data_IF_380345156937
#
_entry.id   IF_380345156937
#
_cell.length_a   1.000
_cell.length_b   1.000
_cell.length_c   1.000
_cell.angle_alpha   90.00
_cell.angle_beta   90.00
_cell.angle_gamma   90.00
#
_symmetry.space_group_name_H-M   'P 1'
#
loop_
_entity.id
_entity.type
_entity.pdbx_description
1 polymer ?
#
# COMPACT_ATOMS: atom_id res chain seq x y z
N UNK A 1 58.70 68.14 7.01
CA UNK A 1 58.94 67.01 6.99
C UNK A 1 58.74 65.85 8.01
N UNK A 2 57.55 65.55 7.68
CA UNK A 2 57.13 63.72 7.31
C UNK A 2 57.65 63.05 8.80
N UNK A 3 56.73 61.93 9.27
CA UNK A 3 55.15 61.26 9.11
C UNK A 3 55.50 61.00 10.32
N UNK A 4 54.04 60.71 10.85
CA UNK A 4 53.73 59.83 12.34
C UNK A 4 54.03 58.48 11.64
N UNK A 5 54.21 58.11 12.82
CA UNK A 5 53.79 56.16 12.81
C UNK A 5 53.30 55.44 13.50
N UNK A 6 51.66 55.86 13.67
CA UNK A 6 51.01 54.64 14.52
C UNK A 6 50.95 53.50 14.99
N UNK A 7 51.69 53.00 16.02
CA UNK A 7 51.27 51.20 15.59
C UNK A 7 49.86 50.81 15.75
N UNK A 8 49.24 50.04 14.96
CA UNK A 8 48.10 49.83 14.85
C UNK A 8 48.07 47.90 14.87
N UNK A 9 47.70 48.12 16.06
CA UNK A 9 47.55 46.61 16.54
C UNK A 9 46.65 45.84 16.03
N UNK A 10 47.00 44.74 15.18
CA UNK A 10 45.80 44.02 14.29
C UNK A 10 45.01 43.02 15.19
N UNK A 11 44.23 43.10 15.38
CA UNK A 11 42.87 42.62 15.99
C UNK A 11 42.55 41.13 14.92
N UNK A 12 43.24 40.18 14.53
CA UNK A 12 42.72 39.00 13.63
C UNK A 12 41.35 38.65 13.90
N UNK A 13 40.80 38.96 12.84
CA UNK A 13 39.14 38.45 13.34
C UNK A 13 39.18 37.12 12.41
N UNK A 14 39.19 36.16 12.84
CA UNK A 14 39.05 34.23 12.36
C UNK A 14 37.49 34.24 12.31
N UNK A 15 37.72 34.34 11.30
CA UNK A 15 36.52 33.96 10.58
C UNK A 15 36.46 32.41 9.79
N UNK A 16 35.57 31.28 11.25
CA UNK A 16 35.33 30.84 10.99
C UNK A 16 34.62 29.78 10.12
N UNK A 17 35.13 29.40 8.62
CA UNK A 17 34.38 28.96 7.52
C UNK A 17 34.36 27.33 7.98
N UNK A 18 32.57 27.12 8.31
CA UNK A 18 32.75 25.69 8.66
C UNK A 18 32.33 24.99 7.45
N UNK A 19 33.09 24.06 7.22
CA UNK A 19 32.73 23.27 5.84
C UNK A 19 31.05 22.95 6.12
N UNK A 20 30.22 23.31 5.45
CA UNK A 20 28.55 22.90 4.48
C UNK A 20 28.93 21.70 4.03
N UNK A 21 28.54 20.58 4.86
CA UNK A 21 28.53 18.89 4.17
C UNK A 21 28.02 19.21 3.19
N UNK A 22 27.87 18.92 1.99
CA UNK A 22 26.73 18.30 1.36
C UNK A 22 26.13 16.92 1.79
N UNK A 23 25.51 16.75 1.78
CA UNK A 23 24.55 15.02 2.02
C UNK A 23 24.51 15.21 0.65
N UNK A 24 24.75 13.85 0.34
CA UNK A 24 24.15 13.68 -1.32
C UNK A 24 23.36 12.22 -1.05
N UNK A 25 21.74 13.01 -1.25
CA UNK A 25 20.77 12.38 -1.46
C UNK A 25 21.07 11.19 -2.79
N UNK A 26 21.15 9.60 -2.20
CA UNK A 26 21.34 9.28 -3.02
C UNK A 26 19.97 8.47 -3.31
N UNK A 27 19.00 8.54 -4.44
CA UNK A 27 18.27 8.48 -4.78
C UNK A 27 17.98 6.67 -4.15
N UNK A 28 16.57 6.37 -3.53
CA UNK A 28 15.82 4.86 -3.19
C UNK A 28 15.93 4.29 -4.48
N UNK A 29 16.59 3.12 -5.11
CA UNK A 29 15.93 2.23 -5.77
C UNK A 29 15.17 1.34 -5.86
N UNK A 30 13.89 1.40 -6.49
CA UNK A 30 13.17 -0.14 -5.95
C UNK A 30 14.28 -1.08 -6.58
N UNK A 31 14.13 -2.42 -6.02
CA UNK A 31 14.47 -3.78 -5.75
C UNK A 31 13.97 -4.50 -6.50
N UNK A 32 14.45 -5.58 -7.33
CA UNK A 32 13.57 -6.30 -7.44
C UNK A 32 13.77 -7.72 -6.97
N UNK A 33 13.20 -8.81 -6.60
CA UNK A 33 13.59 -9.87 -5.16
C UNK A 33 12.86 -10.97 -6.35
N UNK A 34 13.48 -12.44 -6.23
CA UNK A 34 13.01 -13.46 -6.86
C UNK A 34 12.29 -14.02 -5.77
N UNK A 35 11.06 -15.09 -6.08
CA UNK A 35 11.02 -16.22 -5.60
C UNK A 35 10.69 -17.68 -6.51
N UNK A 36 11.32 -18.38 -6.39
CA UNK A 36 11.53 -19.56 -7.10
C UNK A 36 10.19 -20.42 -6.52
N UNK A 37 9.50 -20.84 -7.47
CA UNK A 37 8.72 -22.71 -7.15
C UNK A 37 9.39 -23.61 -7.74
N UNK A 38 9.74 -24.22 -6.80
CA UNK A 38 10.78 -25.51 -6.98
C UNK A 38 9.70 -26.59 -6.11
N UNK A 39 10.26 -28.11 -5.80
CA UNK A 39 9.91 -28.82 -5.23
C UNK A 39 8.80 -28.55 -4.14
N UNK A 40 7.29 -28.14 -4.90
CA UNK A 40 5.63 -27.82 -4.60
C UNK A 40 5.99 -26.80 -3.69
N UNK A 41 7.20 -26.15 -3.36
CA UNK A 41 7.50 -25.15 -1.91
C UNK A 41 7.46 -23.79 -3.15
N UNK A 42 7.75 -22.59 -1.88
CA UNK A 42 8.20 -21.19 -2.53
C UNK A 42 9.39 -21.20 -2.11
N UNK A 43 10.63 -20.94 -2.74
CA UNK A 43 11.94 -20.38 -1.82
C UNK A 43 12.46 -18.90 -2.40
N UNK A 44 12.65 -17.81 -1.29
CA UNK A 44 12.22 -18.25 -0.08
C UNK A 44 10.74 -18.31 0.55
N UNK A 45 10.34 -18.82 1.51
CA UNK A 45 9.03 -19.38 1.55
C UNK A 45 8.53 -17.80 2.43
N UNK A 46 9.24 -16.77 2.99
CA UNK A 46 9.15 -15.71 3.91
C UNK A 46 9.84 -14.68 3.30
N UNK A 47 9.66 -13.67 2.53
CA UNK A 47 10.62 -12.58 1.79
C UNK A 47 10.29 -11.11 2.52
N UNK A 48 11.15 -10.02 2.71
CA UNK A 48 11.26 -9.25 3.62
C UNK A 48 11.60 -8.12 2.36
N UNK A 49 10.82 -7.25 2.38
CA UNK A 49 10.85 -6.61 0.85
C UNK A 49 10.54 -4.96 1.47
N UNK A 50 10.83 -3.56 0.96
CA UNK A 50 10.40 -2.23 0.82
C UNK A 50 9.46 -2.08 -0.13
N UNK A 51 8.66 -1.00 1.15
CA UNK A 51 7.64 -0.26 -0.23
C UNK A 51 8.57 0.10 -1.44
N UNK A 52 8.07 -0.04 -2.59
CA UNK A 52 8.11 0.26 -3.92
C UNK A 52 9.23 -0.90 -4.46
N UNK A 53 9.72 -1.74 -3.53
CA UNK A 53 10.47 -3.25 -4.33
C UNK A 53 9.00 -3.99 -5.18
N UNK A 54 9.41 -4.95 -6.35
CA UNK A 54 8.90 -5.92 -6.89
C UNK A 54 9.13 -6.88 -6.47
N UNK A 55 8.56 -8.30 -6.09
CA UNK A 55 8.53 -9.35 -5.95
C UNK A 55 8.17 -9.83 -7.83
N UNK A 56 9.08 -11.19 -8.14
CA UNK A 56 8.79 -12.08 -9.34
C UNK A 56 9.17 -13.16 -8.71
N UNK A 57 7.99 -13.99 -8.72
CA UNK A 57 8.00 -15.33 -8.81
C UNK A 57 7.83 -16.22 -10.18
N UNK A 58 8.91 -17.07 -10.07
CA UNK A 58 9.16 -18.12 -11.17
C UNK A 58 9.05 -19.25 -10.94
N UNK A 59 8.34 -20.24 -12.01
CA UNK A 59 8.00 -21.73 -11.73
C UNK A 59 9.07 -22.27 -12.45
N UNK A 60 9.91 -23.23 -11.40
CA UNK A 60 10.94 -24.03 -11.98
C UNK A 60 10.23 -25.98 -12.15
N UNK A 61 9.56 -25.86 -11.55
CA UNK A 61 8.41 -27.03 -11.58
C UNK A 61 7.82 -27.09 -12.82
N UNK A 62 7.71 -28.78 -13.32
CA UNK A 62 7.30 -29.02 -14.15
C UNK A 62 5.76 -28.80 -14.45
N UNK A 63 4.82 -28.65 -13.16
CA UNK A 63 3.49 -28.66 -12.26
C UNK A 63 3.50 -27.46 -12.68
N UNK A 64 1.99 -26.83 -13.08
CA UNK A 64 1.51 -25.61 -12.78
C UNK A 64 1.75 -25.28 -11.41
N UNK A 65 1.65 -23.57 -11.04
CA UNK A 65 1.59 -23.50 -9.93
C UNK A 65 0.86 -21.82 -9.78
N UNK A 66 0.24 -21.47 -8.84
CA UNK A 66 -0.04 -19.89 -8.71
C UNK A 66 0.82 -19.79 -7.53
N UNK A 67 0.70 -17.82 -7.70
CA UNK A 67 1.27 -17.75 -6.20
C UNK A 67 0.02 -16.64 -6.15
N UNK A 68 -0.88 -17.07 -4.96
CA UNK A 68 -2.25 -16.48 -4.98
C UNK A 68 -2.57 -15.41 -3.55
N UNK A 69 -2.83 -14.10 -3.26
CA UNK A 69 -2.61 -13.71 -2.21
C UNK A 69 -3.85 -14.25 -1.35
N UNK A 70 -3.80 -14.46 -0.08
CA UNK A 70 -5.06 -14.82 0.97
C UNK A 70 -5.95 -13.90 0.74
N UNK A 71 -5.78 -12.22 0.53
CA UNK A 71 -6.55 -11.25 0.47
C UNK A 71 -7.28 -10.81 -0.41
N UNK A 72 -6.69 -11.25 -1.63
CA UNK A 72 -7.14 -11.39 -3.29
C UNK A 72 -5.87 -10.05 -3.54
N UNK A 73 -5.22 -9.36 -3.05
CA UNK A 73 -4.80 -8.12 -3.68
C UNK A 73 -3.48 -8.66 -4.92
N UNK A 74 -3.38 -9.92 -4.57
CA UNK A 74 -2.38 -10.34 -6.40
C UNK A 74 -3.23 -11.98 -6.49
N UNK A 75 -2.95 -12.16 -7.64
CA UNK A 75 -3.28 -13.83 -8.10
C UNK A 75 -2.40 -13.67 -9.92
N UNK A 76 -1.58 -14.54 -9.67
CA UNK A 76 -0.58 -15.06 -10.78
C UNK A 76 -1.37 -15.47 -12.10
N UNK A 77 -3.08 -15.95 -11.89
CA UNK A 77 -3.05 -17.33 -12.33
C UNK A 77 -2.29 -18.86 -12.78
N UNK A 78 -2.33 -19.51 -13.10
CA UNK A 78 -1.69 -20.44 -13.80
C UNK A 78 -0.19 -19.97 -14.29
N UNK A 79 1.54 -20.40 -13.54
CA UNK A 79 2.56 -20.21 -14.13
C UNK A 79 2.88 -21.91 -14.62
N UNK A 80 2.88 -21.96 -16.19
CA UNK A 80 3.35 -23.35 -16.33
C UNK A 80 5.07 -22.83 -16.44
N UNK A 81 5.62 -24.48 -16.42
CA UNK A 81 7.46 -24.31 -15.93
C UNK A 81 8.39 -23.07 -17.05
N UNK A 82 9.06 -22.22 -16.96
CA UNK A 82 9.72 -21.38 -16.64
C UNK A 82 9.06 -19.77 -16.58
N UNK A 83 7.48 -19.78 -16.31
CA UNK A 83 7.00 -18.47 -16.23
C UNK A 83 7.07 -17.99 -15.09
N UNK A 84 7.21 -16.52 -15.34
CA UNK A 84 7.28 -15.82 -14.15
C UNK A 84 5.90 -14.90 -14.15
N UNK A 85 5.94 -14.19 -12.61
CA UNK A 85 4.53 -13.42 -12.26
C UNK A 85 5.19 -12.39 -11.42
N UNK A 86 5.00 -10.56 -12.04
CA UNK A 86 5.31 -9.66 -10.45
C UNK A 86 4.53 -9.05 -10.13
N UNK A 87 4.87 -8.42 -8.90
CA UNK A 87 3.85 -7.40 -7.81
C UNK A 87 5.00 -6.33 -7.54
N UNK A 88 4.70 -4.86 -7.84
CA UNK A 88 5.41 -3.99 -6.91
C UNK A 88 4.35 -4.04 -5.86
N UNK A 89 4.93 -4.10 -4.62
CA UNK A 89 4.17 -3.54 -3.59
C UNK A 89 4.05 -2.28 -3.06
N UNK A 90 3.28 -1.31 -2.32
CA UNK A 90 2.94 -0.26 -2.72
C UNK A 90 2.77 0.44 -0.85
N UNK A 91 2.20 -0.64 -0.18
CA UNK A 91 1.90 -0.28 0.95
C UNK A 91 2.76 -1.44 2.25
N UNK A 92 3.13 -0.91 3.28
CA UNK A 92 3.40 -1.11 4.36
C UNK A 92 2.71 -2.61 4.55
N UNK A 93 3.23 -3.73 4.95
CA UNK A 93 1.80 -4.87 5.27
C UNK A 93 2.38 -6.22 5.38
N UNK A 94 2.15 -6.95 5.53
CA UNK A 94 2.02 -8.94 5.35
C UNK A 94 1.14 -9.18 4.78
N UNK A 95 1.66 -9.65 3.33
CA UNK A 95 0.94 -10.49 2.42
C UNK A 95 1.39 -11.77 3.04
N UNK A 96 0.04 -12.46 2.95
CA UNK A 96 0.60 -14.17 3.17
C UNK A 96 -0.72 -14.88 1.72
N UNK A 97 0.16 -15.63 0.99
CA UNK A 97 -0.62 -16.09 0.00
C UNK A 97 -0.04 -17.75 -0.07
N UNK A 98 -0.85 -18.49 -1.20
CA UNK A 98 -0.55 -19.74 -1.56
C UNK A 98 -0.85 -20.36 -2.63
N UNK A 99 -0.74 -21.62 -3.11
CA UNK A 99 -0.73 -21.98 -4.47
C UNK A 99 -2.08 -22.61 -4.41
N UNK A 100 -2.80 -22.23 -5.13
CA UNK A 100 -4.63 -22.34 -5.25
C UNK A 100 -4.68 -24.14 -5.28
N UNK A 101 -3.81 -24.66 -6.08
CA UNK A 101 -4.22 -26.01 -6.62
C UNK A 101 -3.69 -27.22 -5.27
N UNK A 102 -2.34 -26.50 -4.26
CA UNK A 102 -1.75 -26.88 -4.22
C UNK A 102 -1.83 -26.30 -2.20
N UNK A 103 -3.12 -26.01 -1.77
CA UNK A 103 -3.09 -25.27 -0.57
C UNK A 103 -1.83 -25.09 0.55
N UNK A 104 -1.37 -26.71 0.77
CA UNK A 104 0.33 -26.45 1.69
C UNK A 104 1.43 -25.82 1.48
N UNK A 105 1.13 -25.17 -0.30
CA UNK A 105 2.31 -25.02 -0.38
C UNK A 105 1.89 -22.88 0.06
N UNK A 106 2.97 -22.35 1.05
CA UNK A 106 2.47 -21.22 1.46
C UNK A 106 3.62 -20.56 1.47
N UNK A 107 3.75 -19.12 1.24
CA UNK A 107 4.86 -18.14 1.28
C UNK A 107 4.08 -16.62 1.99
N UNK A 108 4.92 -15.86 2.51
CA UNK A 108 4.82 -14.87 3.11
C UNK A 108 5.58 -13.44 2.24
N UNK A 109 5.10 -12.27 2.07
CA UNK A 109 5.60 -11.46 1.88
C UNK A 109 5.87 -9.99 3.27
N UNK A 110 6.65 -9.61 3.46
CA UNK A 110 6.81 -8.54 4.47
C UNK A 110 7.19 -7.51 4.19
N UNK A 111 6.66 -6.25 3.75
CA UNK A 111 6.73 -4.84 3.23
C UNK A 111 6.91 -4.18 4.62
N UNK A 112 8.21 -3.82 4.65
CA UNK A 112 8.65 -2.68 5.30
C UNK A 112 8.62 -1.40 4.82
N UNK A 113 8.03 -0.28 5.56
CA UNK A 113 7.76 1.43 5.28
C UNK A 113 9.56 1.48 4.60
N UNK A 114 8.81 2.34 3.61
CA UNK A 114 10.02 3.29 2.92
C UNK A 114 10.88 4.14 4.47
N UNK A 115 11.45 3.83 4.25
CA UNK A 115 12.41 4.64 5.16
C UNK A 115 12.48 5.96 4.92
N UNK A 116 11.68 7.14 5.28
CA UNK A 116 11.71 8.30 5.22
C UNK A 116 12.96 9.16 5.09
N UNK A 117 13.71 9.79 4.18
CA UNK A 117 14.58 10.35 4.25
C UNK A 117 14.05 11.57 5.38
N UNK A 118 14.89 11.48 6.39
CA UNK A 118 14.40 12.97 7.30
C UNK A 118 14.36 13.92 6.01
N UNK A 119 12.73 14.56 6.14
CA UNK A 119 12.96 15.82 5.83
C UNK A 119 13.12 16.79 6.89
N UNK A 120 14.19 17.52 6.67
CA UNK A 120 14.53 19.15 7.41
C UNK A 120 13.38 19.13 8.03
N UNK A 121 12.36 19.15 9.04
CA UNK A 121 11.43 19.75 9.39
C UNK A 121 12.05 21.15 10.04
N UNK A 122 11.64 21.66 8.98
CA UNK A 122 11.87 23.22 9.07
C UNK A 122 10.82 23.40 10.47
N UNK A 123 10.94 23.90 11.73
CA UNK A 123 10.21 24.16 12.64
C UNK A 123 9.17 25.34 12.03
N UNK A 124 8.06 24.83 11.82
CA UNK A 124 6.91 25.41 11.41
C UNK A 124 6.88 26.73 12.72
N UNK A 125 6.59 28.13 11.99
CA UNK A 125 7.00 29.29 12.99
C UNK A 125 5.27 29.19 13.83
N UNK A 126 5.68 28.86 15.41
CA UNK A 126 4.61 29.24 16.03
C UNK A 126 4.09 30.78 15.94
N UNK A 127 2.62 30.89 15.89
CA UNK A 127 2.11 31.91 16.30
C UNK A 127 1.18 32.58 15.00
N UNK A 128 0.36 32.42 14.80
CA UNK A 128 -0.90 33.56 13.91
C UNK A 128 -1.70 33.00 15.12
N UNK A 129 -1.68 33.75 16.26
CA UNK A 129 -2.91 33.93 17.46
C UNK A 129 -3.99 34.28 16.09
N UNK A 130 -5.47 34.08 16.35
CA UNK A 130 -6.98 34.27 16.02
C UNK A 130 -7.35 35.39 17.12
N UNK A 131 -7.59 36.62 15.93
CA UNK A 131 -8.19 38.08 16.36
C UNK A 131 -9.50 37.80 16.16
N UNK A 132 -10.61 38.71 17.26
CA UNK A 132 -11.73 38.45 17.68
C UNK A 132 -12.90 38.28 16.81
N UNK A 133 -14.02 37.47 17.50
CA UNK A 133 -15.43 37.34 17.19
C UNK A 133 -15.98 39.04 17.53
N UNK A 134 -16.95 39.42 16.57
CA UNK A 134 -18.09 39.83 16.16
C UNK A 134 -18.15 40.35 15.03
N UNK A 135 -19.79 39.57 15.14
CA UNK A 135 -20.96 40.32 15.99
C UNK A 135 -22.21 41.01 15.26
N UNK A 136 -23.04 40.20 14.53
CA UNK A 136 -24.50 40.84 13.81
C UNK A 136 -25.43 39.46 13.25
N UNK A 137 -26.36 39.61 13.13
CA UNK A 137 -27.64 38.66 13.21
C UNK A 137 -28.03 38.28 12.01
N UNK A 138 -28.48 37.37 11.08
CA UNK A 138 -29.94 37.33 10.03
C UNK A 138 -30.28 36.02 9.96
N UNK A 139 -31.36 35.95 9.12
CA UNK A 139 -32.46 35.22 10.09
C UNK A 139 -32.51 33.92 10.06
N UNK A 140 -33.13 33.45 11.08
CA UNK A 140 -33.52 32.09 10.86
C UNK A 140 -34.70 31.70 9.49
N UNK A 141 -34.38 30.44 8.36
CA UNK A 141 -34.67 30.41 7.31
C UNK A 141 -35.15 28.72 7.86
N UNK A 142 -36.56 28.84 8.08
CA UNK A 142 -36.60 27.41 8.13
C UNK A 142 -36.26 26.24 7.07
N UNK A 143 -35.79 24.98 7.43
CA UNK A 143 -35.50 23.96 7.31
C UNK A 143 -36.80 23.49 6.43
N UNK A 144 -37.53 23.13 5.69
CA UNK A 144 -38.22 22.52 4.82
C UNK A 144 -37.55 21.39 4.53
N UNK A 145 -36.98 20.16 5.21
CA UNK A 145 -36.37 19.18 4.46
C UNK A 145 -37.78 18.32 4.21
N UNK A 146 -38.58 18.35 2.94
CA UNK A 146 -38.99 17.54 2.47
C UNK A 146 -38.80 16.34 2.13
N UNK A 147 -38.68 15.22 2.72
CA UNK A 147 -39.02 13.92 2.75
C UNK A 147 -39.65 12.81 2.02
N UNK A 148 -39.64 13.42 0.50
CA UNK A 148 -40.88 12.73 0.14
C UNK A 148 -40.18 11.48 -0.60
N UNK A 149 -39.88 10.38 0.29
CA UNK A 149 -39.64 8.98 -0.23
C UNK A 149 -40.54 8.20 -0.79
N UNK A 150 -41.33 8.01 -1.33
CA UNK A 150 -42.39 7.04 -2.07
C UNK A 150 -42.29 5.53 -1.29
N UNK A 151 -43.35 5.11 -0.92
CA UNK A 151 -43.43 3.51 -0.03
C UNK A 151 -43.28 2.58 -1.27
N UNK A 152 -42.60 2.49 -2.36
CA UNK A 152 -42.61 1.61 -3.42
C UNK A 152 -41.34 0.90 -3.92
N UNK A 153 -40.19 1.40 -3.57
CA UNK A 153 -38.71 1.21 -4.10
C UNK A 153 -37.96 0.90 -2.76
N UNK A 154 -38.37 -0.19 -1.57
CA UNK A 154 -37.01 -0.62 -0.60
C UNK A 154 -37.98 -2.10 -0.12
N UNK A 155 -38.51 -2.87 -1.15
CA UNK A 155 -38.47 -4.20 -0.74
C UNK A 155 -38.75 -4.89 -2.31
N UNK A 156 -37.51 -5.15 -2.89
CA UNK A 156 -37.02 -6.54 -3.71
C UNK A 156 -35.64 -6.26 -4.13
N UNK A 157 -35.20 -7.72 -3.77
CA UNK A 157 -35.07 -8.56 -4.14
C UNK A 157 -34.89 -9.66 -2.77
N UNK A 158 -35.86 -10.54 -2.57
CA UNK A 158 -35.00 -11.98 -1.49
C UNK A 158 -35.85 -12.92 -2.12
N UNK A 159 -34.71 -13.66 -2.69
CA UNK A 159 -34.54 -15.44 -2.87
C UNK A 159 -35.45 -16.14 -3.15
N UNK A 160 -35.70 -16.72 -4.67
CA UNK A 160 -36.19 -17.60 -4.44
C UNK A 160 -35.46 -19.18 -4.33
N UNK A 161 -35.90 -19.20 -3.32
CA UNK A 161 -35.27 -20.94 -2.72
C UNK A 161 -36.37 -22.13 -2.91
N UNK A 162 -36.09 -23.13 -4.36
CA UNK A 162 -36.60 -23.40 -4.77
C UNK A 162 -36.48 -24.99 -3.30
N UNK A 163 -37.64 -25.43 -2.58
CA UNK A 163 -37.84 -26.97 -2.36
C UNK A 163 -37.93 -27.84 -2.85
N UNK A 164 -36.99 -28.69 -2.65
CA UNK A 164 -36.98 -30.32 -3.38
C UNK A 164 -38.45 -30.80 -2.74
N UNK A 165 -38.70 -32.20 -3.55
CA UNK A 165 -39.25 -32.86 -3.23
C UNK A 165 -40.27 -33.54 -3.30
N UNK A 166 -41.00 -34.50 -3.96
CA UNK A 166 -41.90 -35.74 -3.97
C UNK A 166 -41.38 -36.45 -5.19
N UNK A 167 -40.88 -37.85 -4.62
CA UNK A 167 -40.95 -38.89 -6.73
C UNK A 167 -42.45 -39.26 -6.39
N UNK A 168 -43.13 -39.66 -6.95
CA UNK A 168 -44.58 -40.40 -7.43
C UNK A 168 -43.51 -41.34 -8.61
N UNK A 169 -43.41 -42.02 -8.38
CA UNK A 169 -43.69 -43.62 -9.30
C UNK A 169 -44.94 -44.13 -9.88
N UNK A 170 -45.15 -43.87 -11.18
CA UNK A 170 -46.30 -44.73 -11.77
C UNK A 170 -45.49 -45.43 -13.29
N UNK A 171 -45.53 -46.95 -12.59
CA UNK A 171 -45.82 -47.87 -13.60
C UNK A 171 -47.26 -47.86 -14.23
N UNK A 172 -46.87 -48.63 -15.50
CA UNK A 172 -48.12 -49.13 -16.38
C UNK A 172 -48.13 -48.43 -17.50
N UNK A 173 -47.72 -49.12 -18.59
CA UNK A 173 -47.87 -50.54 -19.30
C UNK A 173 -48.95 -50.09 -20.30
N UNK A 174 -48.50 -50.56 -21.68
CA UNK A 174 -49.42 -50.83 -23.31
C UNK A 174 -49.42 -49.63 -24.08
N UNK A 175 -49.24 -49.82 -25.65
CA UNK A 175 -49.33 -50.99 -26.13
C UNK A 175 -48.35 -50.85 -26.99
#
# INVERSE_FOLDING_TARGET
MIVSVVRITLVALVVAVLPMTLAATTPARAATHAVEIADFAFAPATLTITVGDTVTWTNEDAVAHTATSTTGVFDSGDLEQGESYSVTFTAPGTYDYLCTPHPSMTGRVVVAAAAATPVPSTPAPASATPAPTSGAPLPDVAMEREAGINLAQILGVAFLVLGAGIAAVRVRQRR
#
